data_IF_271811808045
#
_entry.id   IF_271811808045
#
_cell.length_a   1.000
_cell.length_b   1.000
_cell.length_c   1.000
_cell.angle_alpha   90.00
_cell.angle_beta   90.00
_cell.angle_gamma   90.00
#
_symmetry.space_group_name_H-M   'P 1'
#
loop_
_entity.id
_entity.type
_entity.pdbx_description
1 polymer ?
#
# COMPACT_ATOMS: atom_id res chain seq x y z
N UNK A 1 -48.43 44.06 -7.47
CA UNK A 1 -48.40 42.32 -7.86
C UNK A 1 -47.44 42.23 -8.53
N UNK A 2 -46.46 41.04 -7.91
CA UNK A 2 -45.89 40.26 -9.05
C UNK A 2 -45.09 39.12 -8.06
N UNK A 3 -45.81 37.60 -7.31
CA UNK A 3 -45.21 36.78 -6.76
C UNK A 3 -44.25 36.44 -8.04
N UNK A 4 -42.94 35.70 -7.44
CA UNK A 4 -42.18 34.43 -8.07
C UNK A 4 -40.89 34.86 -7.69
N UNK A 5 -40.18 33.36 -6.89
CA UNK A 5 -40.29 32.04 -7.73
C UNK A 5 -39.33 31.45 -6.61
N UNK A 6 -40.29 31.15 -5.37
CA UNK A 6 -39.33 29.59 -4.59
C UNK A 6 -37.45 29.60 -5.26
N UNK A 7 -37.15 29.29 -3.54
CA UNK A 7 -36.24 27.59 -3.49
C UNK A 7 -34.81 27.96 -4.77
N UNK A 8 -34.37 27.74 -3.57
CA UNK A 8 -32.38 26.35 -3.58
C UNK A 8 -31.62 26.67 -3.96
N UNK A 9 -30.37 26.43 -2.98
CA UNK A 9 -29.29 25.70 -3.62
C UNK A 9 -28.68 25.79 -2.27
N UNK A 10 -28.91 24.93 -1.00
CA UNK A 10 -28.03 24.79 -0.32
C UNK A 10 -27.00 23.85 -0.70
N UNK A 11 -25.63 24.79 -1.01
CA UNK A 11 -24.40 24.08 -1.35
C UNK A 11 -23.79 23.06 0.02
N UNK A 12 -24.95 22.38 0.20
CA UNK A 12 -23.86 20.99 0.92
C UNK A 12 -22.48 21.02 0.38
N UNK A 13 -21.49 21.72 0.93
CA UNK A 13 -19.81 21.27 0.11
C UNK A 13 -20.22 19.89 1.29
N UNK A 14 -19.74 18.87 0.58
CA UNK A 14 -19.65 17.56 1.15
C UNK A 14 -18.25 17.09 1.46
N UNK A 15 -17.93 17.18 2.02
CA UNK A 15 -16.78 16.45 2.65
C UNK A 15 -16.24 15.28 1.65
N UNK A 16 -15.46 15.55 0.86
CA UNK A 16 -14.68 14.38 0.27
C UNK A 16 -13.95 14.04 1.58
N UNK A 17 -14.49 12.76 2.09
CA UNK A 17 -13.08 12.66 3.08
C UNK A 17 -12.16 11.40 2.06
N UNK A 18 -11.24 11.90 2.09
CA UNK A 18 -9.65 11.51 1.55
C UNK A 18 -10.17 10.14 1.91
N UNK A 19 -10.03 9.34 0.66
CA UNK A 19 -10.43 7.93 0.51
C UNK A 19 -8.77 7.72 0.56
N UNK A 20 -8.25 7.61 1.66
CA UNK A 20 -6.35 7.21 1.48
C UNK A 20 -6.78 5.56 1.76
N UNK A 21 -5.49 5.41 0.53
CA UNK A 21 -5.83 3.89 0.02
C UNK A 21 -4.85 3.57 0.92
N UNK A 22 -4.74 2.07 1.83
CA UNK A 22 -3.92 1.48 2.60
C UNK A 22 -3.47 0.41 2.27
N UNK A 23 -2.02 0.11 2.63
CA UNK A 23 -2.06 -1.38 3.07
C UNK A 23 -1.77 -1.97 4.27
N UNK A 24 -2.56 -3.52 4.62
CA UNK A 24 -2.59 -3.38 5.70
C UNK A 24 -2.54 -4.95 5.78
N UNK A 25 -1.44 -5.02 6.83
CA UNK A 25 -0.64 -6.12 7.09
C UNK A 25 -0.98 -6.70 8.73
N UNK A 26 -1.58 -8.19 8.77
CA UNK A 26 -1.95 -8.15 9.98
C UNK A 26 -1.03 -9.79 10.19
N UNK A 27 -0.43 -9.36 11.86
CA UNK A 27 0.31 -9.64 12.60
C UNK A 27 0.20 -11.50 13.03
N UNK A 28 0.69 -12.51 12.35
CA UNK A 28 -0.08 -14.08 12.95
C UNK A 28 0.26 -14.01 13.96
N UNK A 29 0.85 -13.41 14.66
CA UNK A 29 0.97 -13.70 16.70
C UNK A 29 0.46 -12.38 17.42
N UNK A 30 0.13 -12.24 18.77
CA UNK A 30 0.06 -11.70 19.92
C UNK A 30 1.39 -10.81 19.90
N UNK A 31 1.12 -9.05 19.56
CA UNK A 31 1.71 -8.38 20.42
C UNK A 31 3.15 -8.34 19.35
N UNK A 32 2.93 -8.00 18.25
CA UNK A 32 3.85 -7.97 16.97
C UNK A 32 4.31 -7.24 16.53
N UNK A 33 4.35 -5.69 16.37
CA UNK A 33 5.01 -4.70 16.22
C UNK A 33 6.49 -4.13 16.22
N UNK A 34 7.00 -5.56 17.43
CA UNK A 34 8.34 -5.36 17.37
C UNK A 34 9.25 -6.03 16.32
N UNK A 35 8.38 -7.43 15.36
CA UNK A 35 8.92 -7.90 14.34
C UNK A 35 8.97 -6.65 12.96
N UNK A 36 8.14 -5.65 12.92
CA UNK A 36 7.99 -4.77 12.32
C UNK A 36 9.23 -3.98 10.72
N UNK A 37 9.78 -3.85 12.67
CA UNK A 37 11.11 -3.05 12.39
C UNK A 37 12.25 -3.77 11.71
N UNK A 38 13.59 -3.33 10.83
CA UNK A 38 14.31 -4.18 10.41
C UNK A 38 14.60 -4.18 8.50
N UNK A 39 15.20 -4.79 7.76
CA UNK A 39 15.27 -5.26 6.73
C UNK A 39 14.75 -6.57 5.93
N UNK A 40 13.94 -5.89 4.90
CA UNK A 40 12.99 -7.31 4.29
C UNK A 40 13.36 -7.36 2.78
N UNK A 41 13.33 -8.55 2.38
CA UNK A 41 13.42 -8.58 0.98
C UNK A 41 11.82 -9.88 0.26
N UNK A 42 11.68 -9.25 -1.19
CA UNK A 42 10.60 -9.85 -1.41
C UNK A 42 10.18 -9.47 -3.28
N UNK A 43 9.44 -10.77 -3.52
CA UNK A 43 9.08 -10.75 -4.91
C UNK A 43 7.50 -10.44 -5.09
N UNK A 44 7.23 -9.52 -6.28
CA UNK A 44 5.78 -9.02 -6.56
C UNK A 44 6.09 -9.64 -8.05
N UNK A 45 4.13 -9.51 -7.61
CA UNK A 45 3.79 -9.43 -9.00
C UNK A 45 2.68 -8.86 -9.44
N UNK A 46 2.66 -7.66 -10.76
CA UNK A 46 1.42 -6.85 -10.81
C UNK A 46 0.97 -7.25 -12.55
N UNK A 47 -0.56 -7.61 -12.67
CA UNK A 47 -1.05 -7.91 -13.45
C UNK A 47 -2.33 -7.09 -13.73
N UNK A 48 -1.94 -6.62 -14.91
CA UNK A 48 -3.58 -6.41 -15.53
C UNK A 48 -3.75 -5.94 -17.12
N UNK A 49 -4.94 -6.35 -17.54
CA UNK A 49 -5.11 -6.75 -19.20
C UNK A 49 -4.50 -5.59 -20.18
N UNK A 50 -3.77 -4.74 -19.97
CA UNK A 50 -3.25 -3.86 -20.63
C UNK A 50 -1.81 -4.24 -20.58
N UNK A 51 -1.69 -4.11 -19.58
CA UNK A 51 0.24 -4.17 -18.96
C UNK A 51 0.51 -6.02 -19.03
N UNK A 52 0.28 -6.77 -19.14
CA UNK A 52 0.24 -8.35 -18.93
C UNK A 52 0.55 -8.71 -17.46
N UNK A 53 1.57 -9.15 -17.42
CA UNK A 53 2.12 -9.70 -16.00
C UNK A 53 3.69 -8.71 -16.34
N UNK A 54 4.13 -8.12 -14.55
CA UNK A 54 4.91 -8.00 -14.63
C UNK A 54 5.68 -8.15 -13.06
N UNK A 55 7.16 -9.15 -13.26
CA UNK A 55 7.54 -9.55 -12.28
C UNK A 55 8.62 -8.95 -11.59
N UNK A 56 8.56 -8.46 -10.20
CA UNK A 56 9.56 -7.71 -9.82
C UNK A 56 10.03 -8.16 -8.29
N UNK A 57 11.05 -7.71 -8.58
CA UNK A 57 11.88 -8.35 -6.85
C UNK A 57 12.25 -6.55 -6.06
N UNK A 58 12.25 -6.73 -4.92
CA UNK A 58 11.87 -5.87 -4.05
C UNK A 58 12.51 -5.96 -2.42
N UNK A 59 13.57 -4.91 -2.08
CA UNK A 59 13.78 -4.86 -0.66
C UNK A 59 13.35 -3.55 -0.10
N UNK A 60 13.28 -3.94 1.26
CA UNK A 60 12.91 -2.57 2.31
C UNK A 60 13.03 -2.32 3.70
N UNK A 61 13.26 -1.56 3.98
CA UNK A 61 14.14 -1.19 5.28
C UNK A 61 12.82 -0.51 5.68
N UNK A 62 12.49 -1.29 7.30
CA UNK A 62 11.18 -0.55 8.27
C UNK A 62 12.15 -0.01 9.48
N UNK A 63 11.95 1.18 9.73
CA UNK A 63 12.47 2.09 10.86
C UNK A 63 11.51 1.35 12.56
N UNK A 64 12.77 1.88 13.39
CA UNK A 64 11.99 1.14 14.70
C UNK A 64 10.38 2.36 14.46
N UNK A 65 9.40 1.41 15.39
CA UNK A 65 8.50 1.74 15.73
C UNK A 65 8.47 2.57 17.02
N UNK A 66 7.74 3.93 16.95
CA UNK A 66 7.57 4.72 18.27
C UNK A 66 6.62 4.82 18.95
N UNK A 67 6.63 5.22 20.03
CA UNK A 67 5.72 4.96 21.04
C UNK A 67 4.16 4.91 20.90
N UNK A 68 4.17 5.69 19.70
CA UNK A 68 2.77 6.07 19.24
C UNK A 68 2.42 5.21 18.00
N UNK A 69 2.90 3.98 17.85
CA UNK A 69 3.05 3.10 17.00
C UNK A 69 3.21 3.33 15.63
N UNK A 70 4.06 4.81 15.39
CA UNK A 70 4.35 5.61 13.80
C UNK A 70 5.60 4.62 13.40
N UNK A 71 6.07 4.36 12.37
CA UNK A 71 7.59 4.13 11.91
C UNK A 71 7.41 4.85 10.05
N UNK A 72 9.01 4.56 9.58
CA UNK A 72 9.31 4.89 8.28
C UNK A 72 9.58 3.56 7.87
N UNK A 73 9.21 3.49 6.66
CA UNK A 73 9.43 2.46 5.54
C UNK A 73 10.22 3.15 4.37
N UNK A 74 11.53 2.57 3.81
CA UNK A 74 11.87 2.60 2.57
C UNK A 74 11.71 0.98 1.77
N UNK A 75 11.06 1.44 0.54
CA UNK A 75 11.04 -0.03 -0.31
C UNK A 75 11.49 0.59 -1.44
N UNK A 76 12.33 -0.25 -2.20
CA UNK A 76 12.80 -0.81 -3.26
C UNK A 76 11.99 -1.85 -3.95
N UNK A 77 11.38 -1.42 -5.62
CA UNK A 77 10.93 -2.46 -6.42
C UNK A 77 11.91 -2.28 -7.67
N UNK A 78 12.89 -3.35 -8.21
CA UNK A 78 13.36 -3.94 -9.49
C UNK A 78 12.79 -4.45 -10.17
N UNK A 79 12.31 -4.06 -11.82
CA UNK A 79 11.77 -5.27 -12.50
C UNK A 79 12.83 -6.49 -13.30
N UNK A 80 12.22 -7.75 -12.54
CA UNK A 80 12.75 -8.80 -13.38
C UNK A 80 12.18 -9.21 -14.57
N UNK A 81 11.21 -9.30 -14.65
CA UNK A 81 10.31 -9.80 -16.14
C UNK A 81 8.98 -8.71 -16.32
N UNK A 82 8.63 -8.67 -17.70
CA UNK A 82 7.55 -8.10 -18.11
C UNK A 82 7.14 -7.13 -19.56
N UNK A 83 6.39 -6.91 -19.40
CA UNK A 83 6.53 -5.96 -21.32
C UNK A 83 7.25 -4.39 -20.68
N UNK A 84 7.10 -3.87 -21.65
CA UNK A 84 7.98 -2.23 -21.26
C UNK A 84 6.93 -1.17 -20.97
N UNK A 85 6.02 -1.90 -21.14
CA UNK A 85 5.35 -0.45 -19.97
C UNK A 85 5.43 -0.40 -18.63
N UNK A 86 6.17 -1.98 -18.13
CA UNK A 86 6.17 -1.89 -16.73
C UNK A 86 7.26 -1.35 -16.53
N UNK A 87 7.09 -0.58 -15.37
CA UNK A 87 8.49 0.58 -14.53
C UNK A 87 9.98 -0.70 -14.50
N UNK A 88 11.11 -0.28 -14.83
CA UNK A 88 12.03 -1.07 -14.30
C UNK A 88 12.53 -0.62 -13.01
N UNK A 89 12.52 -0.02 -12.44
CA UNK A 89 12.85 0.71 -11.50
C UNK A 89 11.79 1.70 -10.54
N UNK A 90 11.31 1.34 -8.63
CA UNK A 90 10.79 2.02 -8.32
C UNK A 90 11.16 2.34 -6.98
N UNK A 91 11.36 3.48 -6.39
CA UNK A 91 11.67 3.87 -4.75
C UNK A 91 10.77 4.84 -4.31
N UNK A 92 10.36 4.19 -2.82
CA UNK A 92 9.39 5.18 -1.80
C UNK A 92 9.61 5.24 -0.62
N UNK A 93 9.91 6.01 0.09
CA UNK A 93 9.65 6.49 0.97
C UNK A 93 7.85 6.49 1.45
N UNK A 94 7.73 5.82 2.94
CA UNK A 94 6.45 5.76 3.13
C UNK A 94 6.43 6.10 4.77
N UNK A 95 5.20 6.48 5.01
CA UNK A 95 5.00 5.93 6.82
C UNK A 95 3.73 5.21 6.86
N UNK A 96 4.11 4.66 8.21
CA UNK A 96 2.60 3.56 9.01
C UNK A 96 2.52 3.95 10.17
N UNK A 97 1.65 2.92 10.52
CA UNK A 97 1.46 2.58 12.18
C UNK A 97 1.78 1.40 12.08
N UNK A 98 1.90 0.74 13.54
CA UNK A 98 1.65 -0.46 13.52
C UNK A 98 1.16 -0.47 15.52
N UNK A 99 -0.26 -0.92 15.27
CA UNK A 99 -1.03 -1.10 16.65
C UNK A 99 -1.63 -2.51 17.09
N UNK A 100 -1.37 -3.27 17.66
CA UNK A 100 -2.29 -4.27 18.33
C UNK A 100 -1.66 -5.03 17.07
N UNK A 101 -0.71 -5.00 16.41
CA UNK A 101 -0.23 -6.09 15.46
C UNK A 101 -0.48 -5.90 14.15
N UNK A 102 -1.71 -4.84 14.18
CA UNK A 102 -2.09 -4.45 12.57
C UNK A 102 -1.08 -3.16 12.22
N UNK A 103 -0.54 -3.54 10.76
CA UNK A 103 0.27 -2.44 10.47
C UNK A 103 -0.68 -2.17 9.16
N UNK A 104 -0.15 -0.72 9.34
CA UNK A 104 -0.88 0.23 8.26
C UNK A 104 -0.12 0.98 7.23
N UNK A 105 -0.12 1.36 6.06
CA UNK A 105 0.71 2.35 5.68
C UNK A 105 0.04 3.08 4.83
N UNK A 106 0.12 3.71 4.71
CA UNK A 106 -0.97 5.05 3.87
C UNK A 106 -0.47 5.38 2.68
N UNK A 107 -1.21 5.22 1.59
CA UNK A 107 -0.69 5.49 0.33
C UNK A 107 -1.91 5.62 -0.68
N UNK A 108 -0.92 6.34 -2.04
CA UNK A 108 -2.12 6.71 -2.64
C UNK A 108 -2.44 5.79 -3.79
N UNK A 109 -1.97 4.75 -3.74
CA UNK A 109 -1.84 3.76 -4.81
C UNK A 109 -2.60 2.72 -4.75
N UNK A 110 -3.67 2.55 -3.93
CA UNK A 110 -4.75 1.20 -3.41
C UNK A 110 -4.50 0.79 -2.55
N UNK A 111 -5.53 -0.18 -2.65
CA UNK A 111 -5.54 -1.18 -1.13
C UNK A 111 -4.64 -2.78 -1.30
N UNK A 112 -4.00 -2.90 -0.25
CA UNK A 112 -2.94 -4.56 -0.35
C UNK A 112 -3.21 -5.07 1.38
N UNK A 113 -3.66 -6.25 1.37
CA UNK A 113 -4.17 -6.41 2.76
C UNK A 113 -3.08 -7.99 2.67
N UNK A 114 -2.56 -8.58 3.82
CA UNK A 114 -1.58 -9.30 3.70
C UNK A 114 -1.56 -9.87 5.37
N UNK A 115 -0.76 -10.87 5.67
CA UNK A 115 -0.35 -11.02 6.75
C UNK A 115 1.39 -11.38 7.22
N UNK A 116 1.78 -10.97 8.24
CA UNK A 116 2.85 -11.15 8.39
C UNK A 116 3.13 -11.93 9.51
N UNK A 117 4.85 -12.67 9.83
CA UNK A 117 5.14 -12.88 11.06
C UNK A 117 6.90 -12.55 11.12
N UNK A 118 7.37 -13.16 12.05
CA UNK A 118 8.49 -12.45 12.19
C UNK A 118 9.33 -12.55 11.16
N UNK A 119 9.53 -13.64 10.52
CA UNK A 119 10.57 -13.57 9.11
C UNK A 119 10.01 -13.19 7.66
N UNK A 120 8.49 -13.98 7.73
CA UNK A 120 7.65 -13.47 6.32
C UNK A 120 6.12 -13.23 6.30
N UNK A 121 5.79 -12.66 4.99
CA UNK A 121 4.75 -12.48 4.91
C UNK A 121 3.99 -12.17 4.01
N UNK A 122 3.36 -12.01 2.97
CA UNK A 122 2.64 -12.15 2.01
C UNK A 122 1.35 -10.95 2.47
N UNK A 123 0.53 -10.56 1.22
CA UNK A 123 -0.24 -9.64 1.06
C UNK A 123 -0.48 -9.93 -0.65
N UNK A 124 -1.77 -9.29 -0.86
CA UNK A 124 -2.54 -9.13 -2.22
C UNK A 124 -3.64 -8.27 -2.13
N UNK A 125 -3.87 -7.29 -3.42
CA UNK A 125 -4.75 -6.45 -3.56
C UNK A 125 -4.19 -5.49 -4.84
N UNK A 126 -4.97 -4.31 -5.43
CA UNK A 126 -5.05 -3.66 -6.53
C UNK A 126 -4.93 -2.48 -5.66
N UNK A 127 -3.90 -2.22 -7.03
CA UNK A 127 -3.51 -0.99 -7.51
C UNK A 127 -3.32 -0.14 -8.39
N UNK A 128 -4.09 1.08 -8.10
CA UNK A 128 -3.98 1.89 -9.16
C UNK A 128 -2.71 2.39 -10.41
N UNK A 129 -2.09 2.12 -11.03
CA UNK A 129 -0.84 1.99 -11.55
C UNK A 129 -1.11 3.59 -12.75
N UNK A 130 -2.09 3.50 -12.96
CA UNK A 130 -2.10 4.63 -14.06
C UNK A 130 -3.75 5.49 -13.87
N UNK A 131 -3.92 6.97 -14.18
CA UNK A 131 -5.79 7.04 -14.00
C UNK A 131 -6.32 6.08 -15.37
N UNK A 132 -7.31 5.43 -14.41
CA UNK A 132 -8.29 4.99 -14.93
C UNK A 132 -7.91 3.27 -14.98
N UNK A 133 -6.67 2.71 -14.81
CA UNK A 133 -5.88 1.30 -14.94
C UNK A 133 -4.91 0.68 -13.71
N UNK A 134 -5.78 -0.16 -13.08
CA UNK A 134 -5.91 -0.88 -11.91
C UNK A 134 -4.72 -2.07 -12.10
N UNK A 135 -4.17 -2.57 -11.64
CA UNK A 135 -2.99 -4.03 -11.35
C UNK A 135 -3.13 -4.79 -10.29
N UNK A 136 -3.81 -5.98 -10.58
CA UNK A 136 -4.08 -7.11 -8.98
C UNK A 136 -2.29 -7.49 -8.95
N UNK A 137 -2.18 -7.18 -7.51
CA UNK A 137 -0.75 -7.46 -7.35
C UNK A 137 -0.63 -8.74 -6.15
N UNK A 138 0.31 -9.14 -6.39
CA UNK A 138 0.71 -10.57 -5.18
C UNK A 138 2.21 -10.29 -4.97
N UNK A 139 2.17 -9.93 -3.45
CA UNK A 139 3.86 -10.07 -2.84
C UNK A 139 4.02 -11.21 -1.97
N UNK A 140 5.53 -11.47 -2.32
CA UNK A 140 6.04 -12.44 -0.77
C UNK A 140 7.06 -11.70 -0.82
N UNK A 141 7.10 -12.04 1.22
CA UNK A 141 8.65 -11.12 1.48
C UNK A 141 8.98 -11.51 2.66
N UNK A 142 10.10 -11.84 3.01
CA UNK A 142 11.16 -12.34 3.75
C UNK A 142 12.39 -11.02 4.72
N UNK A 143 12.64 -11.82 5.51
CA UNK A 143 13.87 -11.01 6.35
C UNK A 143 15.10 -11.21 5.61
N UNK A 144 15.80 -10.19 5.52
CA UNK A 144 17.43 -10.08 4.54
C UNK A 144 18.24 -11.15 4.69
N UNK A 145 18.11 -11.50 6.17
CA UNK A 145 19.51 -12.40 6.75
C UNK A 145 20.31 -11.59 7.74
#
# INVERSE_FOLDING_TARGET
MKKNLLIGFIAAMSFAGVLHADFTFYASDSNTCEYVAGQWVGKGKASNWLLGECVYQGSGTVGPVDSQGNFTLEVTADKNSGNILCPDHAHKELSGTCNNGVVKIITEYGNLSGNFSRNAGDAKGKLTVAPGVSADITVRFQRAG
#
